data_IF_282857294718
#
_entry.id   IF_282857294718
#
_cell.length_a   1.000
_cell.length_b   1.000
_cell.length_c   1.000
_cell.angle_alpha   90.00
_cell.angle_beta   90.00
_cell.angle_gamma   90.00
#
_symmetry.space_group_name_H-M   'P 1'
#
loop_
_entity.id
_entity.type
_entity.pdbx_description
1 polymer ?
#
# COMPACT_ATOMS: atom_id res chain seq x y z
N UNK A 1 1.52 22.32 1.50
CA UNK A 1 2.95 21.64 0.84
C UNK A 1 3.21 20.59 1.77
N UNK A 2 3.85 21.41 2.79
CA UNK A 2 4.86 20.27 4.06
C UNK A 2 4.08 19.32 4.69
N UNK A 3 3.04 19.76 5.12
CA UNK A 3 1.61 18.55 5.54
C UNK A 3 1.26 17.43 4.46
N UNK A 4 1.60 17.72 2.97
CA UNK A 4 1.22 16.92 1.87
C UNK A 4 2.10 15.89 1.64
N UNK A 5 3.19 16.35 2.05
CA UNK A 5 4.70 15.35 2.22
C UNK A 5 4.50 14.41 3.36
N UNK A 6 4.31 15.19 4.56
CA UNK A 6 4.09 14.36 5.77
C UNK A 6 2.56 13.36 5.35
N UNK A 7 1.77 13.52 5.00
CA UNK A 7 0.66 12.39 5.16
C UNK A 7 1.40 11.36 4.02
N UNK A 8 1.79 11.88 2.59
CA UNK A 8 2.38 10.88 2.07
C UNK A 8 3.25 9.95 2.58
N UNK A 9 4.11 10.18 3.15
CA UNK A 9 5.19 9.77 4.12
C UNK A 9 4.47 8.81 4.90
N UNK A 10 3.49 9.30 5.91
CA UNK A 10 2.54 8.64 6.80
C UNK A 10 1.90 7.63 5.90
N UNK A 11 1.46 7.65 4.66
CA UNK A 11 0.62 7.01 3.51
C UNK A 11 1.59 5.46 3.80
N UNK A 12 2.49 5.88 3.47
CA UNK A 12 4.60 4.67 2.84
C UNK A 12 4.39 3.94 4.44
N UNK A 13 4.67 4.72 4.96
CA UNK A 13 5.00 4.41 6.35
C UNK A 13 3.49 2.93 6.84
N UNK A 14 2.13 3.33 6.75
CA UNK A 14 1.69 2.19 7.22
C UNK A 14 1.77 1.40 6.00
N UNK A 15 1.84 1.55 4.69
CA UNK A 15 1.74 0.26 3.39
C UNK A 15 2.90 -0.32 3.67
N UNK A 16 4.31 0.18 4.71
CA UNK A 16 4.82 -1.04 4.89
C UNK A 16 4.30 -1.94 6.06
N UNK A 17 3.97 -1.39 7.09
CA UNK A 17 3.77 -1.92 8.24
C UNK A 17 2.61 -2.56 7.73
N UNK A 18 1.48 -2.50 6.95
CA UNK A 18 0.88 -3.80 6.33
C UNK A 18 0.99 -4.94 5.57
N UNK A 19 2.28 -4.23 5.14
CA UNK A 19 3.03 -5.64 4.35
C UNK A 19 3.93 -6.46 5.16
N UNK A 20 4.58 -6.07 5.97
CA UNK A 20 5.09 -6.71 7.57
C UNK A 20 4.40 -7.46 8.10
N UNK A 21 3.27 -6.96 8.85
CA UNK A 21 2.08 -7.94 9.25
C UNK A 21 1.77 -8.95 8.51
N UNK A 22 1.46 -8.56 7.12
CA UNK A 22 0.69 -9.72 6.23
C UNK A 22 1.69 -11.19 6.18
N UNK A 23 2.63 -10.22 5.62
CA UNK A 23 4.13 -11.37 4.66
C UNK A 23 4.78 -12.05 6.82
N UNK A 24 5.23 -11.38 7.09
CA UNK A 24 5.84 -11.58 8.98
C UNK A 24 4.89 -12.19 9.73
N UNK A 25 3.91 -11.84 10.23
CA UNK A 25 3.00 -12.25 10.78
C UNK A 25 2.37 -13.20 10.82
N UNK A 26 1.10 -12.53 10.34
CA UNK A 26 -0.29 -13.34 9.49
C UNK A 26 -0.01 -14.74 9.25
N UNK A 27 1.14 -14.77 8.14
CA UNK A 27 1.26 -15.69 7.05
C UNK A 27 0.13 -16.65 6.77
N UNK A 28 -0.80 -16.27 5.98
CA UNK A 28 -1.87 -16.68 5.25
C UNK A 28 -1.98 -16.02 3.58
N UNK A 29 -1.94 -17.77 2.94
CA UNK A 29 -2.25 -17.36 1.50
C UNK A 29 -3.24 -16.61 0.90
N UNK A 30 -4.04 -16.26 1.26
CA UNK A 30 -5.18 -15.13 0.90
C UNK A 30 -4.59 -14.22 1.06
N UNK A 31 -3.50 -13.44 2.15
CA UNK A 31 -3.10 -12.31 1.78
C UNK A 31 -1.77 -11.99 -0.10
N UNK A 32 -1.79 -13.68 0.08
CA UNK A 32 -0.98 -13.36 -2.04
C UNK A 32 -1.54 -13.75 -2.67
N UNK A 33 -3.85 -13.13 -2.73
CA UNK A 33 -4.16 -13.23 -4.10
C UNK A 33 -3.85 -12.87 -4.97
N UNK A 34 -2.46 -11.45 -4.70
CA UNK A 34 -2.56 -10.51 -5.85
C UNK A 34 -0.91 -10.94 -6.16
N UNK A 35 -0.45 -12.02 -6.35
CA UNK A 35 1.23 -12.74 -6.66
C UNK A 35 0.90 -13.24 -7.50
N UNK A 36 1.53 -13.23 -8.25
CA UNK A 36 1.93 -13.97 -9.66
C UNK A 36 1.34 -15.56 -9.47
N UNK A 37 1.27 -15.95 -10.32
CA UNK A 37 0.64 -17.44 -10.58
C UNK A 37 1.11 -18.52 -9.89
N UNK A 38 2.84 -18.40 -10.14
CA UNK A 38 3.78 -19.65 -9.77
C UNK A 38 4.31 -19.32 -8.35
N UNK A 39 3.76 -18.30 -7.99
CA UNK A 39 4.11 -17.96 -6.64
C UNK A 39 3.12 -18.69 -5.52
N UNK A 40 1.66 -17.93 -6.63
CA UNK A 40 0.62 -18.50 -5.59
C UNK A 40 0.53 -20.09 -5.46
N UNK A 41 0.89 -20.80 -6.19
CA UNK A 41 0.94 -22.45 -6.49
C UNK A 41 1.89 -22.84 -5.45
N UNK A 42 3.10 -22.61 -5.17
CA UNK A 42 3.95 -22.85 -4.42
C UNK A 42 3.66 -22.55 -2.42
N UNK A 43 3.25 -21.51 -2.77
CA UNK A 43 2.95 -20.82 -1.12
C UNK A 43 2.10 -21.85 -0.57
N UNK A 44 2.20 -22.20 0.80
CA UNK A 44 1.58 -22.88 1.90
C UNK A 44 1.12 -21.91 2.89
N UNK A 45 -0.20 -22.01 3.62
CA UNK A 45 0.18 -21.22 5.08
C UNK A 45 0.41 -22.01 5.98
N UNK A 46 1.14 -21.21 7.08
CA UNK A 46 1.61 -21.58 8.17
C UNK A 46 0.85 -21.89 9.35
N UNK A 47 1.03 -22.95 9.90
CA UNK A 47 -0.11 -23.86 10.47
C UNK A 47 0.74 -23.37 12.27
N UNK A 48 1.83 -23.11 11.97
CA UNK A 48 2.86 -22.66 13.26
C UNK A 48 3.21 -21.64 13.32
N UNK A 49 2.65 -20.45 14.05
CA UNK A 49 2.87 -19.06 14.17
C UNK A 49 4.79 -18.97 14.90
N UNK A 50 5.55 -17.74 14.26
CA UNK A 50 6.78 -17.30 14.42
C UNK A 50 6.86 -17.44 16.21
N UNK A 51 5.96 -16.81 16.60
CA UNK A 51 6.00 -16.30 18.29
C UNK A 51 4.47 -16.69 18.71
N UNK A 52 4.00 -17.06 19.83
CA UNK A 52 2.80 -16.76 20.06
C UNK A 52 2.31 -15.86 20.67
N UNK A 53 0.64 -15.55 19.76
CA UNK A 53 0.38 -14.48 19.85
C UNK A 53 0.93 -13.62 18.38
N UNK A 54 1.59 -14.15 17.61
CA UNK A 54 2.37 -13.14 16.07
C UNK A 54 1.21 -13.16 15.33
N UNK A 55 0.30 -13.93 15.25
CA UNK A 55 -0.79 -13.87 14.06
C UNK A 55 -1.89 -12.68 14.70
N UNK A 56 -2.61 -12.59 15.81
CA UNK A 56 -3.02 -11.47 16.84
C UNK A 56 -2.38 -10.69 16.72
N UNK A 57 -1.23 -10.12 16.67
CA UNK A 57 -0.76 -8.97 17.00
C UNK A 57 -0.54 -8.74 15.23
N UNK A 58 -0.33 -9.68 14.52
CA UNK A 58 -0.37 -9.11 12.89
C UNK A 58 -1.77 -8.84 12.61
N UNK A 59 -2.59 -9.23 12.78
CA UNK A 59 -4.33 -8.76 12.52
C UNK A 59 -4.32 -7.35 13.20
N UNK A 60 -3.99 -7.22 14.16
CA UNK A 60 -4.34 -5.74 15.22
C UNK A 60 -3.28 -4.82 14.08
N UNK A 61 -2.24 -4.92 13.75
CA UNK A 61 -1.47 -3.92 12.91
C UNK A 61 -1.77 -4.24 11.53
N UNK A 62 -2.43 -4.69 11.04
CA UNK A 62 -3.32 -4.86 9.82
C UNK A 62 -4.36 -4.16 9.83
N UNK A 63 -4.95 -4.20 10.84
CA UNK A 63 -6.06 -2.94 11.13
C UNK A 63 -5.76 -1.59 11.17
N UNK A 64 -4.72 -1.29 11.90
CA UNK A 64 -4.57 -0.09 12.22
C UNK A 64 -3.40 0.28 11.18
N UNK A 65 -3.21 0.12 10.42
CA UNK A 65 -2.16 0.51 9.46
C UNK A 65 -3.57 0.64 8.26
N UNK A 66 -4.20 -0.02 8.10
CA UNK A 66 -5.30 0.60 6.75
C UNK A 66 -6.41 1.30 7.19
N UNK A 67 -6.49 1.57 9.05
CA UNK A 67 -7.13 2.85 9.28
C UNK A 67 -6.21 3.67 9.59
N UNK A 68 -4.91 3.88 9.56
CA UNK A 68 -3.80 4.67 9.28
C UNK A 68 -3.98 5.38 7.89
N UNK A 69 -3.50 4.02 7.23
CA UNK A 69 -3.98 4.93 5.82
C UNK A 69 -4.94 5.59 5.04
N UNK A 70 -6.03 5.11 5.38
CA UNK A 70 -7.49 5.74 4.82
C UNK A 70 -7.41 7.38 5.78
N UNK A 71 -6.62 6.99 7.26
CA UNK A 71 -6.99 8.59 8.32
C UNK A 71 -6.18 9.45 7.44
N UNK A 72 -4.72 9.04 6.84
CA UNK A 72 -3.84 10.01 6.40
C UNK A 72 -4.87 11.09 5.25
N UNK A 73 -5.72 10.23 4.39
CA UNK A 73 -6.19 10.97 3.25
C UNK A 73 -7.29 11.97 4.02
N UNK A 74 -8.26 11.60 4.95
CA UNK A 74 -9.36 11.92 5.75
C UNK A 74 -8.81 13.59 6.60
N UNK A 75 -7.40 13.09 7.32
CA UNK A 75 -6.63 14.06 8.07
C UNK A 75 -6.14 15.31 6.80
N UNK A 76 -6.03 15.05 5.72
CA UNK A 76 -5.81 15.63 4.58
C UNK A 76 -6.86 16.79 3.97
N UNK A 77 -8.15 15.90 4.13
CA UNK A 77 -9.32 16.64 3.75
C UNK A 77 -9.87 17.57 4.86
N UNK A 78 -9.67 17.12 6.20
CA UNK A 78 -10.19 18.20 7.66
C UNK A 78 -9.20 19.36 7.05
N UNK A 79 -8.21 18.98 7.07
CA UNK A 79 -7.39 20.07 7.27
C UNK A 79 -7.21 21.07 6.32
N UNK A 80 -7.95 20.88 5.11
CA UNK A 80 -8.23 21.46 3.84
C UNK A 80 -9.32 22.00 3.97
N UNK A 81 -10.40 21.72 4.16
CA UNK A 81 -11.70 22.42 5.02
C UNK A 81 -11.37 23.59 5.93
N UNK A 82 -10.61 23.50 6.77
CA UNK A 82 -9.99 24.16 7.87
C UNK A 82 -9.48 25.34 8.11
N UNK A 83 -8.39 25.23 6.41
CA UNK A 83 -7.87 26.24 5.83
C UNK A 83 -8.26 26.90 4.63
N UNK A 84 -9.66 26.54 4.22
CA UNK A 84 -10.99 26.97 3.51
C UNK A 84 -9.81 26.68 2.22
N UNK A 85 -9.49 25.42 1.52
CA UNK A 85 -8.94 25.26 0.54
C UNK A 85 -9.64 25.57 -0.85
N UNK A 86 -9.35 26.10 -1.86
CA UNK A 86 -10.12 25.95 -3.29
C UNK A 86 -10.08 24.24 -3.41
N UNK A 87 -11.14 24.25 -4.65
CA UNK A 87 -11.02 22.91 -5.35
C UNK A 87 -9.53 22.33 -5.78
N UNK A 88 -9.34 23.69 -6.42
CA UNK A 88 -7.47 22.88 -7.04
C UNK A 88 -6.56 22.32 -6.48
N UNK A 89 -6.75 23.66 -4.94
CA UNK A 89 -5.60 22.85 -3.54
C UNK A 89 -5.93 21.45 -2.91
N UNK A 90 -7.16 20.82 -3.05
CA UNK A 90 -7.72 19.57 -2.55
C UNK A 90 -6.88 18.86 -3.84
N UNK A 91 -7.61 19.19 -5.06
CA UNK A 91 -7.56 18.17 -6.24
C UNK A 91 -5.23 17.78 -6.71
N UNK A 92 -4.63 18.95 -6.53
CA UNK A 92 -3.24 18.56 -6.15
C UNK A 92 -2.73 17.91 -5.12
N UNK A 93 -3.13 17.94 -3.63
CA UNK A 93 -2.87 17.33 -2.22
C UNK A 93 -3.06 15.75 -2.67
N UNK A 94 -4.58 15.38 -3.15
CA UNK A 94 -4.94 14.13 -2.95
C UNK A 94 -4.23 13.38 -4.80
N UNK A 95 -3.97 14.43 -5.39
CA UNK A 95 -3.11 13.75 -6.36
C UNK A 95 -1.88 13.81 -6.55
N UNK A 96 -1.15 14.53 -5.50
CA UNK A 96 0.31 14.62 -5.24
C UNK A 96 0.09 13.40 -4.16
N UNK A 97 -0.28 12.76 -2.98
CA UNK A 97 -0.30 12.03 -2.12
C UNK A 97 -0.24 10.17 -3.15
N UNK A 98 -1.32 10.26 -4.02
CA UNK A 98 -1.29 9.27 -4.90
C UNK A 98 -0.44 9.07 -6.19
N UNK A 99 0.25 9.90 -6.32
CA UNK A 99 1.13 9.35 -7.14
C UNK A 99 2.81 9.21 -5.91
N UNK A 100 3.26 9.92 -5.46
CA UNK A 100 4.10 9.74 -4.09
C UNK A 100 4.13 8.27 -4.08
N UNK A 101 3.11 8.06 -2.96
CA UNK A 101 2.59 6.59 -2.78
C UNK A 101 2.93 5.94 -4.04
N UNK A 102 2.24 6.27 -5.30
CA UNK A 102 2.51 5.03 -6.41
C UNK A 102 3.70 5.30 -6.87
N UNK A 103 4.45 6.24 -7.05
CA UNK A 103 5.83 5.60 -7.40
C UNK A 103 6.52 5.31 -6.52
N UNK A 104 6.49 4.88 -4.78
CA UNK A 104 6.91 4.37 -3.59
C UNK A 104 6.65 2.80 -3.90
N UNK A 105 5.34 2.41 -4.58
CA UNK A 105 5.12 0.91 -4.77
C UNK A 105 5.42 0.86 -5.95
N UNK A 106 6.11 1.33 -7.35
CA UNK A 106 6.45 0.85 -8.03
C UNK A 106 8.27 0.58 -8.15
N UNK A 107 8.73 2.08 -7.19
CA UNK A 107 10.14 1.44 -7.29
C UNK A 107 10.67 0.63 -5.84
N UNK A 108 9.88 0.62 -4.68
CA UNK A 108 10.08 0.28 -3.98
C UNK A 108 9.87 -1.38 -3.52
N UNK A 109 8.48 -1.39 -3.50
CA UNK A 109 7.51 -2.62 -3.69
C UNK A 109 8.05 -3.24 -5.03
N UNK A 110 7.46 -2.98 -5.74
CA UNK A 110 7.08 -3.78 -7.18
C UNK A 110 8.92 -3.97 -7.81
N UNK A 111 10.06 -3.26 -7.99
CA UNK A 111 11.19 -3.13 -8.11
C UNK A 111 12.12 -3.43 -6.83
N UNK A 112 12.57 -2.98 -5.87
CA UNK A 112 13.45 -3.54 -4.70
C UNK A 112 13.38 -4.47 -3.64
N UNK A 113 11.74 -4.51 -3.57
CA UNK A 113 11.20 -5.88 -2.26
C UNK A 113 11.02 -7.04 -3.03
N UNK A 114 10.60 -6.84 -4.48
CA UNK A 114 10.05 -8.42 -4.93
C UNK A 114 11.34 -8.86 -5.65
N UNK A 115 12.26 -7.95 -6.30
CA UNK A 115 13.18 -8.31 -7.28
C UNK A 115 14.95 -8.19 -6.50
N UNK A 116 14.87 -7.78 -5.76
CA UNK A 116 16.19 -7.36 -4.67
C UNK A 116 16.51 -7.98 -3.53
N UNK A 117 15.55 -7.58 -3.13
CA UNK A 117 15.30 -7.52 -0.82
C UNK A 117 15.58 -9.03 -0.46
N UNK A 118 15.00 -10.56 -1.33
CA UNK A 118 14.86 -11.45 -1.00
C UNK A 118 13.81 -11.67 0.40
N UNK A 119 13.04 -10.33 0.57
CA UNK A 119 12.28 -10.15 1.91
C UNK A 119 11.34 -11.48 1.51
N UNK A 120 10.61 -11.32 0.35
CA UNK A 120 9.44 -12.73 0.74
C UNK A 120 10.14 -14.23 0.81
N UNK A 121 11.38 -14.24 0.26
CA UNK A 121 11.96 -15.68 0.47
C UNK A 121 12.24 -15.69 1.52
N UNK A 122 13.05 -15.08 2.57
CA UNK A 122 12.88 -14.91 4.08
C UNK A 122 12.18 -15.79 4.60
N UNK A 123 10.37 -14.95 4.41
CA UNK A 123 9.38 -16.11 4.95
C UNK A 123 8.99 -17.04 4.39
N UNK A 124 8.74 -17.10 3.13
CA UNK A 124 8.94 -17.98 2.30
C UNK A 124 9.82 -18.64 1.46
N UNK A 125 10.12 -20.02 2.09
CA UNK A 125 11.51 -20.17 1.45
C UNK A 125 11.03 -20.99 0.48
N UNK A 126 9.60 -22.00 0.18
CA UNK A 126 9.21 -22.78 -0.82
C UNK A 126 9.12 -21.73 -2.43
N UNK A 127 9.27 -20.41 -2.30
CA UNK A 127 8.90 -19.44 -3.38
C UNK A 127 10.12 -19.08 -3.92
N UNK A 128 11.11 -19.66 -3.32
CA UNK A 128 12.81 -19.18 -3.90
C UNK A 128 12.51 -19.96 -5.01
N UNK A 129 13.52 -19.36 -6.62
CA UNK A 129 13.31 -19.77 -7.84
C UNK A 129 12.02 -19.70 -8.67
N UNK A 130 11.19 -18.88 -7.93
CA UNK A 130 10.09 -18.39 -8.72
C UNK A 130 10.01 -17.09 -9.48
N UNK A 131 10.03 -17.60 -11.02
CA UNK A 131 10.26 -16.48 -11.96
C UNK A 131 9.27 -15.12 -11.41
N UNK A 132 8.37 -15.33 -10.94
CA UNK A 132 7.22 -14.35 -10.77
C UNK A 132 8.38 -12.72 -9.89
N UNK A 133 9.08 -12.91 -9.02
CA UNK A 133 9.85 -12.37 -8.60
C UNK A 133 11.18 -11.57 -9.38
N UNK A 134 11.28 -12.44 -10.53
CA UNK A 134 12.42 -12.13 -11.62
C UNK A 134 11.90 -10.99 -12.70
N UNK A 135 10.58 -11.03 -12.67
CA UNK A 135 9.95 -10.50 -13.53
C UNK A 135 9.46 -9.14 -13.03
N UNK A 136 9.78 -8.00 -13.53
CA UNK A 136 9.57 -6.86 -12.93
C UNK A 136 8.22 -6.31 -13.69
N UNK A 137 7.80 -5.85 -13.45
CA UNK A 137 6.29 -5.14 -14.11
C UNK A 137 5.04 -6.51 -14.47
N UNK A 138 4.75 -7.31 -14.20
CA UNK A 138 4.03 -8.59 -14.09
C UNK A 138 2.71 -7.49 -13.95
N UNK A 139 2.38 -6.35 -13.08
CA UNK A 139 1.09 -5.87 -12.87
C UNK A 139 0.66 -4.37 -13.23
N UNK A 140 2.11 -4.25 -14.58
CA UNK A 140 2.14 -2.98 -15.25
C UNK A 140 0.80 -2.52 -15.68
N UNK A 141 -0.08 -3.73 -16.41
CA UNK A 141 -1.88 -3.05 -17.01
C UNK A 141 -2.37 -2.52 -15.25
N UNK A 142 -1.97 -2.97 -13.95
CA UNK A 142 -2.94 -2.58 -13.28
C UNK A 142 -2.06 -1.21 -12.57
N UNK A 143 -0.89 -1.07 -12.66
CA UNK A 143 -0.13 0.32 -12.50
C UNK A 143 -0.58 1.26 -13.55
N UNK A 144 -0.84 0.98 -14.79
CA UNK A 144 -0.84 2.02 -15.42
C UNK A 144 -2.54 2.57 -15.25
N UNK A 145 -3.47 1.51 -15.36
CA UNK A 145 -4.85 1.97 -14.75
C UNK A 145 -5.11 3.14 -13.57
N UNK A 146 -4.34 2.41 -12.81
CA UNK A 146 -4.52 3.08 -11.25
C UNK A 146 -3.93 4.92 -11.86
N UNK A 147 -2.56 4.83 -12.18
CA UNK A 147 -2.28 6.18 -12.83
C UNK A 147 -3.01 7.09 -13.62
N UNK A 148 -3.42 6.32 -14.30
CA UNK A 148 -5.22 7.19 -15.24
C UNK A 148 -6.07 7.31 -14.46
N UNK A 149 -6.51 6.56 -13.50
CA UNK A 149 -7.31 6.86 -12.50
C UNK A 149 -7.40 7.59 -11.54
N UNK A 150 -6.08 8.13 -11.07
CA UNK A 150 -6.28 8.82 -9.77
C UNK A 150 -6.14 10.13 -9.86
N UNK A 151 -5.80 10.99 -11.13
CA UNK A 151 -6.55 12.21 -11.49
C UNK A 151 -8.22 12.35 -11.08
N UNK A 152 -9.12 11.61 -11.94
CA UNK A 152 -10.62 11.22 -11.65
C UNK A 152 -10.83 11.11 -9.63
N UNK A 153 -10.29 10.01 -9.07
CA UNK A 153 -10.56 10.30 -7.74
C UNK A 153 -10.15 11.47 -7.34
N UNK A 154 -9.02 11.33 -7.23
CA UNK A 154 -8.47 12.87 -7.02
C UNK A 154 -9.88 14.14 -7.08
N UNK A 155 -9.92 14.24 -8.23
CA UNK A 155 -11.23 15.79 -8.25
C UNK A 155 -12.49 15.41 -7.76
N UNK A 156 -12.84 14.10 -7.85
CA UNK A 156 -14.16 13.73 -7.28
C UNK A 156 -14.08 13.78 -5.55
N UNK A 157 -12.70 13.54 -4.92
CA UNK A 157 -12.28 13.46 -3.33
C UNK A 157 -12.13 15.42 -3.02
N UNK A 158 -11.65 15.79 -4.41
CA UNK A 158 -11.97 17.45 -3.94
C UNK A 158 -13.33 18.25 -4.04
N UNK A 159 -14.22 17.46 -4.81
CA UNK A 159 -15.96 18.11 -4.98
C UNK A 159 -16.29 17.89 -3.90
N UNK A 160 -16.09 16.22 -3.15
CA UNK A 160 -16.81 15.56 -2.03
C UNK A 160 -16.36 16.59 -0.74
N UNK A 161 -15.11 17.16 -1.02
CA UNK A 161 -14.43 17.86 0.18
C UNK A 161 -15.03 19.62 0.25
N UNK A 162 -15.32 20.05 -1.13
CA UNK A 162 -15.87 21.40 -1.16
C UNK A 162 -17.48 21.54 -0.75
N UNK A 163 -18.36 20.00 -0.69
CA UNK A 163 -19.38 19.97 0.30
C UNK A 163 -19.87 20.21 1.22
N UNK A 164 -18.04 20.09 1.88
CA UNK A 164 -18.63 20.80 3.68
C UNK A 164 -17.97 21.41 4.11
N UNK A 165 -17.72 22.52 3.02
CA UNK A 165 -17.25 24.34 3.06
C UNK A 165 -18.55 25.28 3.24
#
# INVERSE_FOLDING_TARGET
MLLTLILSLTVILFVLLMLYSSVALIQKKVLFSSAPKDIQAVIRDREKERFKGARILGVILLVISMIGFVGAFLYGAIDGIQKNFLLWQFFLRFLTMLYIFKAFDIICLDWLLLTKSHFFQHYYPETIGCEGYRKFGFNRKSQIAKIILFPFVSLIASLICRLFM
#
